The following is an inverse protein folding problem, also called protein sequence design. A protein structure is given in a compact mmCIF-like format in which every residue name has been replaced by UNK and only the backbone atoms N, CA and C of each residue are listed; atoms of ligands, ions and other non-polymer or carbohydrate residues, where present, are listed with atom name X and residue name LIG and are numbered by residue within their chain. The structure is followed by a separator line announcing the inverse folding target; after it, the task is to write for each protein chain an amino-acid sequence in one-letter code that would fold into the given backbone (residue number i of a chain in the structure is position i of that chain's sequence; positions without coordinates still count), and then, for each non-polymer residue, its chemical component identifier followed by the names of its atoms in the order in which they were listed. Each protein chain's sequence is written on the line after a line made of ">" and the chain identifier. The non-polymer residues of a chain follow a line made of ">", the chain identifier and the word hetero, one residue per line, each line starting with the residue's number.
data_IF_754770140329
#
_entry.id   IF_754770140329
#
_cell.length_a   1.000
_cell.length_b   1.000
_cell.length_c   1.000
_cell.angle_alpha   90.00
_cell.angle_beta   90.00
_cell.angle_gamma   90.00
#
_symmetry.space_group_name_H-M   'P 1'
#
loop_
_entity.id
_entity.type
_entity.pdbx_description
1 polymer ?
#
# COMPACT_ATOMS: atom_id res chain seq x y z
N UNK A 1 10.86 10.05 10.27
CA UNK A 1 10.44 9.70 8.98
C UNK A 1 11.32 8.25 7.88
N UNK A 2 10.55 7.50 7.65
CA UNK A 2 11.15 6.54 6.60
C UNK A 2 10.20 6.03 5.35
N UNK A 3 10.43 5.95 4.48
CA UNK A 3 9.60 6.11 3.33
C UNK A 3 10.04 4.14 2.80
N UNK A 4 9.05 3.75 2.49
CA UNK A 4 9.39 2.26 1.72
C UNK A 4 7.68 1.90 0.34
N UNK A 5 8.14 1.49 -0.73
CA UNK A 5 7.47 1.74 -1.82
C UNK A 5 7.38 0.00 -1.91
N UNK A 6 5.64 0.05 -2.36
CA UNK A 6 5.29 -1.11 -2.34
C UNK A 6 4.78 -1.29 -4.02
N UNK A 7 4.54 -0.47 -4.63
CA UNK A 7 4.39 -0.44 -5.97
C UNK A 7 5.03 1.33 -6.83
N UNK A 8 5.50 0.65 -7.76
CA UNK A 8 6.04 1.91 -8.72
C UNK A 8 6.24 1.86 -10.06
N UNK A 9 5.54 0.81 -10.98
CA UNK A 9 4.90 0.92 -11.67
C UNK A 9 3.38 1.93 -12.19
N UNK A 10 3.20 2.13 -13.26
CA UNK A 10 2.52 3.28 -13.65
C UNK A 10 1.44 2.00 -13.63
N UNK A 11 0.49 3.23 -15.09
CA UNK A 11 -1.27 2.35 -14.94
C UNK A 11 -1.57 0.82 -15.30
N UNK A 12 -0.45 0.16 -15.24
CA UNK A 12 -0.70 -1.54 -15.39
C UNK A 12 0.50 -1.80 -14.70
N UNK A 13 0.27 -3.42 -13.84
CA UNK A 13 0.70 -3.75 -13.35
C UNK A 13 1.35 -4.82 -14.31
N UNK A 14 2.82 -5.29 -13.81
CA UNK A 14 3.42 -6.31 -14.53
C UNK A 14 3.91 -7.51 -13.94
N UNK A 15 3.21 -8.60 -14.38
CA UNK A 15 4.20 -10.15 -13.76
C UNK A 15 4.65 -10.58 -14.84
N UNK A 16 5.86 -10.01 -15.07
CA UNK A 16 7.05 -10.65 -15.53
C UNK A 16 8.14 -10.68 -15.09
N UNK A 17 9.23 -11.72 -15.40
CA UNK A 17 10.47 -12.49 -14.90
C UNK A 17 11.63 -10.98 -14.59
N UNK A 18 11.33 -10.42 -15.93
CA UNK A 18 12.29 -9.01 -16.29
C UNK A 18 12.13 -7.89 -15.32
N UNK A 19 11.07 -8.11 -14.44
CA UNK A 19 10.25 -6.39 -13.57
C UNK A 19 10.59 -7.20 -12.41
N UNK A 20 11.26 -8.46 -12.06
CA UNK A 20 11.50 -8.86 -10.73
C UNK A 20 11.89 -7.79 -9.60
N UNK A 21 13.35 -7.67 -9.92
CA UNK A 21 13.59 -6.16 -9.16
C UNK A 21 13.41 -5.47 -8.63
N UNK A 22 12.01 -5.20 -8.84
CA UNK A 22 11.25 -3.94 -8.43
C UNK A 22 9.91 -3.91 -7.93
N UNK A 23 10.25 -5.01 -8.87
CA UNK A 23 8.30 -5.94 -8.63
C UNK A 23 7.49 -5.45 -9.86
N UNK A 24 6.06 -5.81 -9.22
CA UNK A 24 5.34 -5.65 -10.68
C UNK A 24 3.96 -4.39 -10.74
N UNK A 25 3.94 -3.94 -9.05
CA UNK A 25 2.75 -2.84 -8.00
C UNK A 25 2.68 -1.75 -8.97
N UNK A 26 1.68 -1.62 -8.80
CA UNK A 26 1.24 -0.02 -9.43
C UNK A 26 1.44 0.48 -8.34
N UNK A 27 1.59 2.39 -8.20
CA UNK A 27 1.42 3.35 -7.07
C UNK A 27 1.05 2.44 -5.41
N UNK A 28 2.14 2.53 -4.79
CA UNK A 28 1.56 2.67 -2.87
C UNK A 28 2.68 2.62 -2.61
N UNK A 29 2.85 4.17 -1.55
CA UNK A 29 4.30 3.78 -0.98
C UNK A 29 3.29 3.71 1.01
N UNK A 30 4.10 3.87 2.06
CA UNK A 30 4.04 3.75 3.19
C UNK A 30 5.04 5.12 3.82
N UNK A 31 4.38 5.74 4.19
CA UNK A 31 5.42 6.70 5.34
C UNK A 31 5.11 6.35 6.84
N UNK A 32 6.24 5.97 7.10
CA UNK A 32 6.26 5.79 8.78
C UNK A 32 7.53 6.76 9.46
N UNK A 33 6.66 7.53 10.32
CA UNK A 33 7.21 8.65 11.26
C UNK A 33 6.50 7.93 12.54
N UNK A 34 7.64 8.33 13.98
CA UNK A 34 7.73 8.06 15.44
C UNK A 34 6.65 7.13 15.61
N UNK A 35 5.19 7.25 15.65
CA UNK A 35 3.99 6.35 15.81
C UNK A 35 2.98 5.94 14.94
N UNK A 36 3.29 6.79 13.56
CA UNK A 36 2.27 6.87 12.47
C UNK A 36 2.38 6.28 11.45
N UNK A 37 1.18 6.24 10.32
CA UNK A 37 1.54 5.11 9.37
C UNK A 37 0.53 5.56 8.18
N UNK A 38 1.15 6.71 7.19
CA UNK A 38 0.36 7.79 6.11
C UNK A 38 0.58 6.45 4.42
N UNK A 39 -0.18 6.73 3.73
CA UNK A 39 -0.15 5.87 2.63
C UNK A 39 -0.64 6.91 1.48
N UNK A 40 0.65 7.12 0.75
CA UNK A 40 -0.04 7.43 -0.57
C UNK A 40 -0.73 6.51 -1.60
N UNK A 41 -1.39 6.52 -2.40
CA UNK A 41 -2.34 5.71 -2.89
C UNK A 41 -2.45 4.68 -2.62
N UNK A 42 -3.52 3.87 -3.07
CA UNK A 42 -4.28 2.53 -2.69
C UNK A 42 -3.66 1.77 -4.25
N UNK A 43 -2.81 1.85 -5.02
CA UNK A 43 -2.59 0.66 -6.38
C UNK A 43 -2.44 -0.66 -5.61
N UNK A 44 -1.91 -1.58 -6.65
CA UNK A 44 -1.97 -2.88 -6.49
C UNK A 44 -0.82 -3.52 -5.35
N UNK A 45 0.14 -2.15 -5.05
CA UNK A 45 1.01 -2.05 -4.21
C UNK A 45 0.84 -2.53 -2.57
N UNK A 46 -0.81 -1.81 -2.31
CA UNK A 46 -1.31 -1.70 -1.17
C UNK A 46 -1.94 -3.05 -0.24
N UNK A 47 -1.96 -4.60 -0.97
CA UNK A 47 -2.57 -5.47 -0.92
C UNK A 47 -0.81 -6.15 -0.04
N UNK A 48 -0.05 -5.84 -0.43
CA UNK A 48 1.69 -6.10 -0.51
C UNK A 48 1.76 -5.66 1.09
N UNK A 49 1.57 -4.36 1.08
CA UNK A 49 1.68 -3.31 2.23
C UNK A 49 0.42 -3.63 3.12
N UNK A 50 -0.88 -3.82 3.11
CA UNK A 50 -1.57 -4.74 4.23
C UNK A 50 -1.05 -6.12 4.67
N UNK A 51 -0.46 -6.53 4.11
CA UNK A 51 0.25 -7.93 4.36
C UNK A 51 1.32 -7.72 5.66
N UNK A 52 2.36 -6.83 5.42
CA UNK A 52 3.30 -6.61 6.17
C UNK A 52 2.63 -6.23 7.52
N UNK A 53 1.70 -4.79 7.17
CA UNK A 53 1.20 -4.60 8.51
C UNK A 53 0.79 -5.24 9.63
N UNK A 54 0.06 -6.64 9.14
CA UNK A 54 -0.43 -7.50 9.47
C UNK A 54 0.31 -8.53 10.22
N UNK A 55 1.41 -8.71 9.51
CA UNK A 55 2.40 -9.16 10.03
C UNK A 55 3.45 -9.38 11.26
N UNK A 56 3.38 -7.47 10.91
CA UNK A 56 4.37 -6.87 12.26
C UNK A 56 3.10 -6.81 13.41
N UNK A 57 2.40 -7.14 13.41
CA UNK A 57 1.28 -6.87 14.40
C UNK A 57 0.95 -5.19 14.88
N UNK A 58 1.16 -4.34 13.37
CA UNK A 58 0.81 -3.51 13.76
C UNK A 58 -0.39 -2.37 14.94
N UNK A 59 -0.25 -1.88 15.50
CA UNK A 59 -1.02 -1.32 16.53
C UNK A 59 -1.42 -0.23 16.69
N UNK A 60 -1.42 0.20 15.56
CA UNK A 60 -1.88 2.14 14.95
C UNK A 60 -3.64 1.98 14.79
N UNK A 61 -4.17 2.73 15.09
CA UNK A 61 -5.38 2.96 15.57
C UNK A 61 -5.84 3.64 14.77
N UNK A 62 -5.14 4.33 14.15
CA UNK A 62 -5.39 5.21 12.34
C UNK A 62 -4.54 5.22 11.55
N UNK A 63 -4.77 4.86 10.61
CA UNK A 63 -3.93 4.56 9.14
C UNK A 63 -4.77 5.63 8.03
N UNK A 64 -3.46 6.47 7.41
CA UNK A 64 -4.50 7.64 6.75
C UNK A 64 -3.80 7.08 5.55
N UNK A 65 -4.67 7.06 4.28
CA UNK A 65 -4.63 7.00 3.07
C UNK A 65 -5.12 8.44 2.15
N UNK A 66 -3.46 8.91 1.64
CA UNK A 66 -4.27 9.93 0.54
C UNK A 66 -3.95 9.60 -0.63
N UNK A 67 -4.75 10.14 -1.38
CA UNK A 67 -4.79 9.90 -2.66
C UNK A 67 -4.51 10.67 -3.39
N UNK A 68 -3.41 10.83 -4.64
CA UNK A 68 -2.92 11.68 -5.46
C UNK A 68 -3.95 12.10 -6.89
N UNK A 69 -4.59 11.42 -6.91
CA UNK A 69 -6.17 11.47 -7.81
C UNK A 69 -6.68 10.02 -7.96
N UNK A 70 -7.78 10.24 -8.95
CA UNK A 70 -8.62 8.99 -8.55
C UNK A 70 -8.79 7.36 -10.14
N UNK A 71 -7.41 7.62 -10.63
CA UNK A 71 -7.50 6.79 -11.60
C UNK A 71 -7.05 5.72 -11.05
N UNK A 72 -7.81 4.17 -12.20
CA UNK A 72 -8.06 3.08 -11.58
C UNK A 72 -6.60 2.33 -10.73
N UNK A 73 -5.66 2.66 -11.65
CA UNK A 73 -3.96 2.04 -10.87
C UNK A 73 -3.86 2.68 -9.65
N UNK A 74 -4.55 3.54 -9.07
CA UNK A 74 -4.36 4.35 -7.89
C UNK A 74 -5.27 3.78 -6.65
N UNK A 75 -6.24 3.42 -6.65
CA UNK A 75 -7.63 2.94 -6.05
C UNK A 75 -7.37 1.42 -6.14
N UNK A 76 -7.18 0.39 -7.55
CA UNK A 76 -7.82 -1.10 -7.15
C UNK A 76 -7.30 -1.71 -6.33
N UNK A 77 -6.16 -1.44 -5.76
CA UNK A 77 -5.48 -2.28 -4.60
C UNK A 77 -6.81 -1.91 -3.15
N UNK A 78 -7.49 -1.02 -3.05
CA UNK A 78 -8.33 -0.81 -1.80
C UNK A 78 -9.06 -2.13 -1.24
N UNK A 79 -9.74 -2.69 -2.38
CA UNK A 79 -10.28 -3.75 -1.79
C UNK A 79 -9.66 -4.88 -1.24
N UNK A 80 -8.76 -5.09 -1.03
CA UNK A 80 -7.37 -6.09 -1.38
C UNK A 80 -6.45 -5.51 0.46
N UNK A 81 -7.01 -4.57 0.66
CA UNK A 81 -6.11 -4.06 1.71
C UNK A 81 -6.89 -4.46 3.61
N UNK A 82 -6.41 -5.86 3.44
CA UNK A 82 -7.25 -6.94 4.63
C UNK A 82 -7.21 -5.42 5.85
N UNK A 83 -6.14 -4.96 6.58
CA UNK A 83 -6.85 -3.36 7.39
C UNK A 83 -7.89 -2.89 7.66
N UNK A 84 -8.02 -2.38 6.20
CA UNK A 84 -9.80 -1.61 6.15
C UNK A 84 -11.02 -2.75 6.81
N UNK A 85 -10.87 -4.12 6.92
CA UNK A 85 -12.06 -5.02 6.75
C UNK A 85 -11.62 -5.54 8.48
N UNK A 86 -11.00 -5.03 9.21
CA UNK A 86 -10.78 -5.46 10.96
C UNK A 86 -11.64 -4.50 11.52
N UNK A 87 -12.26 -5.27 12.29
CA UNK A 87 -13.36 -4.93 13.48
C UNK A 87 -12.85 -4.16 14.20
N UNK A 88 -11.58 -3.93 14.61
CA UNK A 88 -10.78 -3.64 14.94
C UNK A 88 -10.16 -2.46 15.39
N UNK A 89 -10.15 -2.14 13.69
CA UNK A 89 -9.50 -1.00 13.13
C UNK A 89 -10.78 0.22 12.95
N UNK A 90 -10.03 1.43 13.73
CA UNK A 90 -11.22 2.58 13.75
C UNK A 90 -10.61 3.34 12.60
#
# INVERSE_FOLDING_TARGET
>A
MKLKFYGTRGSIPICDAGFQQFGGNTTCLQITDTNQIAIIDAGTGLRNLGRDLRAIGHKQEQIRIAFTHFHWDHIQGFPFFAPAYDPKQK
#
